data_IF_327782459924
#
_entry.id   IF_327782459924
#
_cell.length_a   1.000
_cell.length_b   1.000
_cell.length_c   1.000
_cell.angle_alpha   90.00
_cell.angle_beta   90.00
_cell.angle_gamma   90.00
#
_symmetry.space_group_name_H-M   'P 1'
#
loop_
_entity.id
_entity.type
_entity.pdbx_description
1 polymer ?
#
# COMPACT_ATOMS: atom_id res chain seq x y z
N UNK A 1 8.50 28.13 -11.60
CA UNK A 1 7.63 27.40 -10.32
C UNK A 1 8.04 26.47 -9.57
N UNK A 2 8.51 26.50 -8.22
CA UNK A 2 8.94 25.23 -7.53
C UNK A 2 8.12 24.80 -7.64
N UNK A 3 7.30 23.61 -7.96
CA UNK A 3 6.79 22.33 -7.13
C UNK A 3 7.26 22.16 -5.59
N UNK A 4 6.63 23.05 -4.18
CA UNK A 4 6.99 22.27 -2.93
C UNK A 4 6.75 20.78 -2.63
N UNK A 5 8.15 20.52 -3.20
CA UNK A 5 7.68 18.92 -2.96
C UNK A 5 7.45 18.17 -1.91
N UNK A 6 6.07 17.35 -1.54
CA UNK A 6 5.69 17.46 -0.80
C UNK A 6 6.64 15.75 -0.31
N UNK A 7 6.47 15.18 1.07
CA UNK A 7 7.57 14.32 1.83
C UNK A 7 6.94 13.33 1.04
N UNK A 8 8.26 12.33 0.08
CA UNK A 8 7.96 10.98 0.15
C UNK A 8 7.53 9.90 1.07
N UNK A 9 6.27 9.28 1.24
CA UNK A 9 6.18 8.12 1.61
C UNK A 9 5.69 6.77 1.28
N UNK A 10 6.66 5.99 1.74
CA UNK A 10 6.58 4.70 1.02
C UNK A 10 5.73 3.66 2.09
N UNK A 11 4.31 3.14 0.89
CA UNK A 11 3.32 2.31 2.17
C UNK A 11 3.95 0.96 2.20
N UNK A 12 3.71 0.53 3.23
CA UNK A 12 4.07 -0.82 3.73
C UNK A 12 2.84 -1.76 3.36
N UNK A 13 2.92 -2.96 3.31
CA UNK A 13 1.91 -4.14 2.96
C UNK A 13 0.73 -3.65 4.51
N UNK A 14 0.99 -3.65 5.74
CA UNK A 14 -0.09 -3.51 6.93
C UNK A 14 -0.76 -2.34 6.62
N UNK A 15 -0.57 -1.68 5.55
CA UNK A 15 -2.08 -0.66 5.79
C UNK A 15 -2.99 -1.02 4.70
N UNK A 16 -2.38 -1.59 3.85
CA UNK A 16 -2.72 -1.83 2.68
C UNK A 16 -3.58 -3.34 2.86
N UNK A 17 -2.81 -3.90 3.55
CA UNK A 17 -3.89 -4.95 4.39
C UNK A 17 -5.18 -4.63 4.88
N UNK A 18 -4.96 -3.63 5.65
CA UNK A 18 -6.04 -3.30 6.89
C UNK A 18 -7.24 -2.21 5.95
N UNK A 19 -6.79 -2.11 5.02
CA UNK A 19 -7.48 -1.34 3.58
C UNK A 19 -8.34 -2.27 2.99
N UNK A 20 -7.91 -3.60 3.07
CA UNK A 20 -8.43 -4.59 2.08
C UNK A 20 -9.58 -5.46 3.03
N UNK A 21 -9.20 -5.73 4.30
CA UNK A 21 -9.68 -6.69 5.26
C UNK A 21 -11.01 -6.11 5.75
N UNK A 22 -12.32 -7.41 6.29
CA UNK A 22 -13.49 -6.83 6.31
C UNK A 22 -13.07 -6.17 7.58
N UNK A 23 -13.60 -5.01 8.75
CA UNK A 23 -13.13 -4.89 9.84
C UNK A 23 -14.46 -3.97 10.05
N UNK A 24 -14.92 -3.76 11.23
CA UNK A 24 -15.73 -2.89 12.57
C UNK A 24 -15.93 -1.24 11.58
N UNK A 25 -16.84 -0.94 11.65
CA UNK A 25 -16.96 0.22 10.77
C UNK A 25 -16.51 1.43 11.36
N UNK A 26 -16.27 1.17 12.73
CA UNK A 26 -14.99 2.33 13.82
C UNK A 26 -13.29 2.35 13.15
N UNK A 27 -13.45 1.35 12.92
CA UNK A 27 -11.48 1.09 12.89
C UNK A 27 -11.52 0.81 11.20
N UNK A 28 -12.89 0.43 10.71
CA UNK A 28 -12.34 0.90 9.18
C UNK A 28 -11.97 2.68 8.49
N UNK A 29 -13.46 3.45 9.47
CA UNK A 29 -12.85 4.90 9.43
C UNK A 29 -11.59 5.26 9.70
N UNK A 30 -10.93 4.82 10.62
CA UNK A 30 -9.69 5.85 11.20
C UNK A 30 -8.82 4.90 10.20
N UNK A 31 -8.68 4.01 9.68
CA UNK A 31 -7.83 3.46 8.15
C UNK A 31 -8.32 4.15 7.03
N UNK A 32 -9.17 4.42 6.62
CA UNK A 32 -9.89 5.19 5.51
C UNK A 32 -9.47 6.48 5.54
N UNK A 33 -9.69 7.09 6.71
CA UNK A 33 -9.34 8.56 7.18
C UNK A 33 -7.72 8.46 6.97
N UNK A 34 -7.30 7.68 7.83
CA UNK A 34 -5.55 8.07 7.47
C UNK A 34 -5.37 8.09 6.28
N UNK A 35 -5.59 7.02 5.08
CA UNK A 35 -5.04 7.11 3.84
C UNK A 35 -5.34 8.04 2.91
N UNK A 36 -7.05 8.85 3.22
CA UNK A 36 -7.23 9.92 2.65
C UNK A 36 -6.09 11.02 3.24
N UNK A 37 -5.57 10.88 4.68
CA UNK A 37 -4.87 11.68 4.77
C UNK A 37 -3.33 12.28 3.81
N UNK A 38 -2.80 10.52 4.09
CA UNK A 38 -1.62 10.44 3.26
C UNK A 38 -1.57 10.95 1.87
N UNK A 39 -2.96 10.67 0.87
CA UNK A 39 -3.08 10.80 -0.72
C UNK A 39 -3.21 12.30 -0.41
N UNK A 40 -3.76 13.53 0.48
CA UNK A 40 -3.74 14.53 0.38
C UNK A 40 -2.46 15.26 0.65
N UNK A 41 -1.39 14.89 1.38
CA UNK A 41 -0.82 15.33 1.62
C UNK A 41 1.10 14.67 1.36
N UNK A 42 1.24 13.70 0.87
CA UNK A 42 2.25 13.13 0.27
C UNK A 42 2.39 12.65 -1.27
N UNK A 43 3.41 12.17 -1.38
CA UNK A 43 3.35 11.34 -2.55
C UNK A 43 4.00 9.78 -1.97
N UNK A 44 2.97 9.09 -2.84
CA UNK A 44 3.24 7.81 -2.40
C UNK A 44 3.77 7.40 -3.35
N UNK A 45 4.62 5.60 -2.44
CA UNK A 45 5.31 4.79 -3.29
C UNK A 45 5.30 3.54 -2.54
N UNK A 46 5.06 2.53 -2.93
CA UNK A 46 5.25 0.82 -2.83
C UNK A 46 6.29 0.48 -3.73
N UNK A 47 5.99 -1.13 -3.51
CA UNK A 47 6.74 -2.11 -4.62
C UNK A 47 6.11 -3.40 -4.69
N UNK A 48 6.30 -4.09 -5.61
CA UNK A 48 5.73 -5.25 -6.03
C UNK A 48 5.53 -6.38 -4.72
N UNK A 49 6.53 -6.72 -3.97
CA UNK A 49 6.86 -7.06 -2.93
C UNK A 49 5.76 -6.90 -1.94
N UNK A 50 5.38 -5.54 -1.30
CA UNK A 50 4.81 -4.79 -0.47
C UNK A 50 3.24 -5.82 -1.08
N UNK A 51 3.02 -5.24 -2.79
CA UNK A 51 1.43 -5.98 -3.11
C UNK A 51 1.34 -7.73 -3.16
N UNK A 52 2.65 -8.23 -3.52
CA UNK A 52 2.45 -9.64 -3.16
C UNK A 52 2.14 -10.02 -1.54
N UNK A 53 2.96 -9.44 -0.39
CA UNK A 53 2.65 -9.69 0.55
C UNK A 53 1.02 -9.34 0.85
N UNK A 54 0.61 -8.46 0.39
CA UNK A 54 -0.90 -7.82 0.69
C UNK A 54 -1.94 -9.04 0.02
N UNK A 55 -1.95 -9.48 -1.19
CA UNK A 55 -2.49 -10.68 -1.79
C UNK A 55 -2.18 -11.75 -0.82
N UNK A 56 -1.06 -12.56 -0.50
CA UNK A 56 -0.81 -13.34 0.14
C UNK A 56 -1.29 -13.69 1.62
N UNK A 57 -1.06 -12.64 2.28
CA UNK A 57 -1.62 -12.16 3.45
C UNK A 57 -3.14 -12.06 4.29
N UNK A 58 -3.71 -10.95 3.01
CA UNK A 58 -5.21 -10.68 2.86
C UNK A 58 -6.07 -12.16 2.84
N UNK A 59 -5.61 -13.47 1.97
CA UNK A 59 -6.28 -14.55 1.68
C UNK A 59 -5.82 -15.61 3.21
N UNK A 60 -4.50 -15.59 2.97
CA UNK A 60 -3.96 -16.78 4.27
C UNK A 60 -4.34 -16.73 5.75
N UNK A 61 -4.76 -14.63 6.13
CA UNK A 61 -5.13 -14.72 7.55
C UNK A 61 -6.46 -14.60 7.50
N UNK A 62 -6.88 -13.53 6.64
CA UNK A 62 -8.10 -12.93 6.40
C UNK A 62 -9.32 -13.30 5.74
N UNK A 63 -9.13 -14.46 4.43
CA UNK A 63 -9.99 -15.00 4.15
C UNK A 63 -10.27 -14.31 2.82
N UNK A 64 -10.10 -13.17 2.79
CA UNK A 64 -10.29 -12.55 0.80
C UNK A 64 -9.66 -12.70 0.19
N UNK A 65 -11.04 -12.88 -1.05
CA UNK A 65 -10.66 -13.42 -2.05
C UNK A 65 -9.05 -13.06 -2.99
N UNK A 66 -8.74 -13.45 -3.66
CA UNK A 66 -6.97 -13.00 -4.48
C UNK A 66 -7.46 -12.26 -5.08
N UNK A 67 -9.06 -12.80 -6.12
CA UNK A 67 -9.78 -11.81 -7.24
C UNK A 67 -10.08 -10.65 -6.73
N UNK A 68 -10.06 -10.52 -5.52
CA UNK A 68 -11.46 -9.01 -4.70
C UNK A 68 -10.03 -8.09 -4.36
N UNK A 69 -8.61 -8.71 -3.79
CA UNK A 69 -7.85 -8.18 -3.12
C UNK A 69 -7.15 -7.40 -4.86
N UNK A 70 -7.31 -8.34 -5.83
CA UNK A 70 -6.24 -7.89 -6.79
C UNK A 70 -7.42 -6.56 -7.45
N UNK A 71 -8.34 -6.71 -7.48
CA UNK A 71 -9.23 -5.68 -7.87
C UNK A 71 -9.21 -4.41 -6.96
N UNK A 72 -9.04 -4.72 -5.20
CA UNK A 72 -8.27 -3.25 -4.47
C UNK A 72 -7.45 -2.85 -5.00
N UNK A 73 -6.64 -3.87 -5.05
CA UNK A 73 -5.09 -3.61 -5.66
C UNK A 73 -5.23 -2.42 -6.85
N UNK A 74 -5.56 -2.74 -8.40
CA UNK A 74 -6.64 -1.93 -9.14
C UNK A 74 -7.13 -0.67 -9.21
N UNK A 75 -7.96 -0.90 -8.16
CA UNK A 75 -8.87 0.23 -8.31
C UNK A 75 -8.44 1.29 -7.29
N UNK A 76 -7.53 0.85 -5.97
CA UNK A 76 -7.82 1.83 -4.59
C UNK A 76 -6.59 2.15 -4.42
N UNK A 77 -5.49 1.57 -5.24
CA UNK A 77 -4.15 1.56 -4.69
C UNK A 77 -2.97 1.36 -6.57
N UNK A 78 -3.05 1.15 -6.93
CA UNK A 78 -2.16 1.94 -8.25
C UNK A 78 -2.35 2.97 -8.97
N UNK A 79 -3.71 3.77 -9.00
CA UNK A 79 -3.84 5.31 -9.05
C UNK A 79 -3.44 6.19 -8.27
N UNK A 80 -2.99 5.76 -7.09
CA UNK A 80 -2.67 6.98 -6.37
C UNK A 80 -1.03 6.73 -5.29
N UNK A 81 -0.18 5.47 -6.19
CA UNK A 81 0.88 5.08 -5.76
C UNK A 81 1.58 4.97 -6.67
N UNK A 82 2.99 5.44 -6.74
CA UNK A 82 3.86 5.26 -7.81
C UNK A 82 4.59 3.65 -7.36
N UNK A 83 4.94 3.07 -8.44
CA UNK A 83 5.47 1.24 -7.58
C UNK A 83 6.79 1.62 -8.54
N UNK A 84 7.62 1.75 -7.02
CA UNK A 84 8.74 1.09 -7.31
C UNK A 84 9.71 -0.04 -7.76
N UNK A 85 10.54 0.27 -8.89
CA UNK A 85 11.50 -0.90 -9.16
C UNK A 85 12.55 -1.97 -7.94
N UNK A 86 12.04 -2.91 -7.93
CA UNK A 86 13.11 -3.84 -7.90
C UNK A 86 14.01 -4.81 -7.80
N UNK A 87 14.66 -4.76 -7.57
CA UNK A 87 16.24 -5.74 -8.40
C UNK A 87 16.95 -6.64 -7.94
N UNK A 88 17.45 -7.24 -7.46
CA UNK A 88 18.87 -8.25 -7.18
C UNK A 88 19.73 -6.90 -6.86
N UNK A 89 19.83 -6.19 -7.88
CA UNK A 89 20.97 -5.26 -7.59
C UNK A 89 21.01 -3.95 -6.42
N UNK A 90 19.73 -4.06 -5.50
CA UNK A 90 19.37 -3.28 -4.46
C UNK A 90 19.60 -4.33 -3.04
N UNK A 91 20.40 -5.87 -3.27
CA UNK A 91 20.62 -6.29 -2.61
C UNK A 91 21.81 -6.21 -1.42
N UNK A 92 22.87 -5.63 -1.91
CA UNK A 92 23.94 -4.60 -1.43
C UNK A 92 24.01 -3.93 -0.31
N UNK A 93 22.39 -3.00 -0.20
CA UNK A 93 21.82 -1.96 0.32
C UNK A 93 21.52 -2.73 1.81
N UNK A 94 21.11 -4.24 1.88
CA UNK A 94 20.81 -4.41 2.95
C UNK A 94 21.82 -5.05 3.64
N UNK A 95 23.04 -4.85 3.69
CA UNK A 95 24.40 -5.21 4.40
C UNK A 95 24.45 -3.78 4.94
N UNK A 96 24.01 -2.43 4.52
CA UNK A 96 24.48 -1.11 5.39
C UNK A 96 23.83 -1.39 6.67
#
# INVERSE_FOLDING_TARGET
>A
MRRSSRMKVFVDANLLIYLNVPMPEEQARLVESFWGDLLREYDLFTNLLVLEEVVYVSRRKYGVQREETLEFIDRAILPHVELLPMGAELYPLFKL
#
